data_IF_984215682798
#
_entry.id   IF_984215682798
#
_cell.length_a   1.000
_cell.length_b   1.000
_cell.length_c   1.000
_cell.angle_alpha   90.00
_cell.angle_beta   90.00
_cell.angle_gamma   90.00
#
_symmetry.space_group_name_H-M   'P 1'
#
loop_
_entity.id
_entity.type
_entity.pdbx_description
1 polymer ?
#
# COMPACT_ATOMS: atom_id res chain seq x y z
N UNK A 1 -7.63 -4.66 29.94
CA UNK A 1 -7.19 -6.02 29.43
C UNK A 1 -5.85 -5.25 28.43
N UNK A 2 -4.59 -6.15 28.52
CA UNK A 2 -3.62 -6.01 27.78
C UNK A 2 -3.88 -6.33 26.68
N UNK A 3 -4.12 -5.53 25.54
CA UNK A 3 -4.42 -6.03 24.31
C UNK A 3 -3.12 -6.79 23.56
N UNK A 4 -3.36 -8.11 23.41
CA UNK A 4 -2.37 -8.96 22.80
C UNK A 4 -1.82 -8.56 21.88
N UNK A 5 0.07 -8.65 22.16
CA UNK A 5 1.08 -8.64 21.25
C UNK A 5 0.59 -9.40 19.86
N UNK A 6 0.24 -8.67 18.80
CA UNK A 6 0.42 -9.34 17.57
C UNK A 6 1.66 -10.74 17.38
N UNK A 7 1.27 -11.96 17.00
CA UNK A 7 2.52 -12.73 16.63
C UNK A 7 2.69 -12.69 15.05
N UNK A 8 4.10 -12.26 15.05
CA UNK A 8 4.79 -12.31 14.14
C UNK A 8 4.24 -13.34 12.63
N UNK A 9 3.62 -14.48 13.09
CA UNK A 9 3.54 -15.51 12.25
C UNK A 9 1.85 -14.93 12.07
N UNK A 10 1.35 -14.39 12.93
CA UNK A 10 0.06 -14.10 12.54
C UNK A 10 -0.33 -12.53 11.27
N UNK A 11 1.24 -12.01 11.70
CA UNK A 11 0.74 -11.16 10.41
C UNK A 11 1.75 -11.05 9.35
N UNK A 12 2.81 -12.32 9.34
CA UNK A 12 3.52 -12.42 8.13
C UNK A 12 4.44 -13.56 8.03
N UNK A 13 4.23 -13.78 6.13
CA UNK A 13 4.58 -15.00 5.72
C UNK A 13 5.75 -14.63 5.17
N UNK A 14 6.79 -15.41 5.80
CA UNK A 14 8.62 -15.17 5.27
C UNK A 14 8.64 -15.94 4.18
N UNK A 15 9.33 -15.66 2.86
CA UNK A 15 9.21 -16.81 1.66
C UNK A 15 10.79 -16.24 1.20
N UNK A 16 11.36 -17.84 0.90
CA UNK A 16 12.81 -17.93 0.45
C UNK A 16 13.04 -17.41 -1.00
N UNK A 17 12.29 -16.59 -1.25
CA UNK A 17 12.92 -16.01 -3.18
C UNK A 17 13.73 -15.13 -2.96
N UNK A 18 14.79 -15.46 -4.03
CA UNK A 18 15.77 -14.79 -4.08
C UNK A 18 15.65 -14.00 -5.91
N UNK A 19 14.52 -14.44 -6.77
CA UNK A 19 14.63 -13.84 -8.13
C UNK A 19 12.98 -13.77 -8.25
N UNK A 20 12.81 -12.84 -9.38
CA UNK A 20 11.27 -12.07 -9.47
C UNK A 20 10.99 -12.99 -10.38
N UNK A 21 11.14 -13.68 -11.10
CA UNK A 21 10.84 -15.05 -12.21
C UNK A 21 10.88 -16.53 -11.59
N UNK A 22 10.24 -16.62 -9.73
CA UNK A 22 9.70 -18.04 -9.77
C UNK A 22 9.46 -19.23 -9.78
N UNK A 23 9.87 -20.28 -10.66
CA UNK A 23 9.44 -21.01 -11.36
C UNK A 23 8.41 -22.06 -10.71
N UNK A 24 8.61 -21.98 -9.08
CA UNK A 24 8.68 -23.41 -8.64
C UNK A 24 7.63 -22.19 -6.83
N UNK A 25 7.55 -21.32 -7.06
CA UNK A 25 6.86 -20.98 -5.58
C UNK A 25 5.28 -21.14 -5.36
N UNK A 26 5.27 -22.32 -4.04
CA UNK A 26 3.92 -22.46 -3.85
C UNK A 26 2.77 -21.12 -3.79
N UNK A 27 1.74 -20.76 -4.43
CA UNK A 27 0.90 -19.96 -4.24
C UNK A 27 1.08 -19.23 -2.70
N UNK A 28 1.07 -17.74 -2.59
CA UNK A 28 0.80 -17.12 -1.33
C UNK A 28 -0.25 -16.23 -1.06
N UNK A 29 -1.38 -16.59 -2.25
CA UNK A 29 -2.71 -16.10 -2.44
C UNK A 29 -3.54 -15.99 -1.22
N UNK A 30 -4.01 -17.19 -0.32
CA UNK A 30 -4.54 -17.17 0.95
C UNK A 30 -4.00 -16.55 2.20
N UNK A 31 -2.82 -16.88 2.04
CA UNK A 31 -1.66 -16.01 3.28
C UNK A 31 -1.85 -14.65 2.80
N UNK A 32 -1.66 -13.98 1.62
CA UNK A 32 -2.39 -12.73 1.24
C UNK A 32 -3.74 -12.02 1.62
N UNK A 33 -4.55 -12.96 1.64
CA UNK A 33 -6.22 -12.73 1.50
C UNK A 33 -6.04 -12.56 3.29
N UNK A 34 -5.74 -13.38 3.92
CA UNK A 34 -5.65 -13.04 5.17
C UNK A 34 -5.36 -11.88 5.98
N UNK A 35 -4.79 -11.23 4.79
CA UNK A 35 -4.03 -9.66 5.21
C UNK A 35 -2.84 -9.96 5.89
N UNK A 36 -2.28 -10.81 6.10
CA UNK A 36 -0.56 -11.01 5.69
C UNK A 36 -0.11 -9.99 4.67
N UNK A 37 1.43 -9.85 5.53
CA UNK A 37 2.61 -8.97 4.52
C UNK A 37 3.52 -10.49 4.14
N UNK A 38 3.63 -10.67 3.12
CA UNK A 38 4.55 -11.70 2.45
C UNK A 38 5.74 -10.79 2.43
N UNK A 39 6.37 -10.82 3.06
CA UNK A 39 8.12 -10.67 3.34
C UNK A 39 8.91 -11.56 2.51
N UNK A 40 10.09 -11.20 1.88
CA UNK A 40 11.06 -11.64 0.60
C UNK A 40 12.11 -10.80 1.55
N UNK A 41 13.40 -11.64 2.20
CA UNK A 41 14.36 -11.08 2.59
C UNK A 41 15.35 -10.73 1.83
N UNK A 42 15.13 -12.04 0.97
CA UNK A 42 16.33 -12.17 0.00
C UNK A 42 16.47 -11.54 -1.73
N UNK A 43 14.95 -11.15 -1.92
CA UNK A 43 14.36 -10.30 -3.20
C UNK A 43 14.73 -9.00 -3.22
N UNK A 44 15.94 -8.90 -3.91
CA UNK A 44 16.05 -7.56 -4.21
C UNK A 44 16.39 -7.10 -5.70
N UNK A 45 16.16 -5.57 -5.73
CA UNK A 45 16.22 -5.03 -7.17
C UNK A 45 17.46 -4.39 -6.96
N UNK A 46 18.18 -4.92 -7.96
CA UNK A 46 19.57 -4.57 -8.06
C UNK A 46 19.70 -3.31 -8.99
N UNK A 47 19.97 -2.31 -8.49
CA UNK A 47 20.15 -0.58 -9.31
C UNK A 47 21.68 -1.05 -10.28
N UNK A 48 21.48 -0.76 -11.46
CA UNK A 48 22.95 -0.72 -12.23
C UNK A 48 23.52 0.68 -11.93
N UNK A 49 24.77 0.35 -12.55
CA UNK A 49 25.80 1.73 -12.00
C UNK A 49 25.41 3.17 -12.53
N UNK A 50 24.11 3.23 -13.62
CA UNK A 50 23.94 4.07 -14.15
C UNK A 50 22.27 4.59 -13.70
N UNK A 51 21.62 3.79 -12.78
CA UNK A 51 20.67 4.13 -12.01
C UNK A 51 21.08 4.57 -10.97
N UNK A 52 22.15 3.98 -10.04
CA UNK A 52 22.43 4.34 -8.83
C UNK A 52 22.55 5.95 -8.57
N UNK A 53 22.64 6.86 -9.88
CA UNK A 53 22.27 8.18 -9.09
C UNK A 53 21.58 8.50 -9.29
N UNK A 54 20.62 8.33 -9.98
CA UNK A 54 18.56 8.44 -9.10
C UNK A 54 18.27 8.06 -8.11
N UNK A 55 19.30 7.82 -6.98
CA UNK A 55 18.73 8.12 -5.85
C UNK A 55 19.02 9.36 -5.12
N UNK A 56 18.77 10.41 -5.99
CA UNK A 56 18.65 11.96 -5.71
C UNK A 56 17.29 12.56 -5.11
N UNK A 57 17.00 12.85 -3.81
CA UNK A 57 15.97 12.85 -3.62
C UNK A 57 15.43 14.78 -4.52
N UNK A 58 16.38 15.21 -4.90
CA UNK A 58 16.48 16.43 -5.94
C UNK A 58 15.49 16.59 -7.04
N UNK A 59 15.50 15.07 -7.92
CA UNK A 59 14.80 14.63 -8.51
C UNK A 59 13.13 14.65 -8.67
N UNK A 60 12.98 14.53 -7.13
CA UNK A 60 11.20 14.90 -6.81
C UNK A 60 10.76 16.02 -7.15
N UNK A 61 9.99 17.03 -7.86
CA UNK A 61 9.22 17.61 -7.80
C UNK A 61 8.40 18.23 -6.58
N UNK A 62 9.39 19.63 -5.87
CA UNK A 62 8.92 20.11 -4.51
C UNK A 62 7.48 19.63 -3.98
N UNK A 63 6.79 20.22 -4.80
CA UNK A 63 5.48 19.66 -5.11
C UNK A 63 4.61 18.60 -4.33
N UNK A 64 5.80 17.54 -4.69
CA UNK A 64 5.07 15.90 -4.71
C UNK A 64 5.88 15.37 -3.76
N UNK A 65 5.12 14.28 -3.01
CA UNK A 65 5.94 13.20 -2.20
C UNK A 65 6.77 12.59 -3.06
N UNK A 66 6.43 11.93 -4.31
CA UNK A 66 6.58 10.82 -4.74
C UNK A 66 6.94 11.19 -6.06
N UNK A 67 8.19 9.95 -7.02
CA UNK A 67 7.84 10.20 -8.55
C UNK A 67 6.68 8.91 -8.73
N UNK A 68 5.33 9.46 -9.70
CA UNK A 68 4.37 8.28 -10.29
C UNK A 68 4.65 8.17 -11.76
N UNK A 69 4.63 6.97 -11.60
CA UNK A 69 4.46 6.12 -13.42
C UNK A 69 3.15 5.18 -13.75
N UNK A 70 2.38 5.51 -14.49
CA UNK A 70 1.68 4.64 -15.38
C UNK A 70 2.21 3.61 -16.38
N UNK A 71 2.79 2.49 -16.13
CA UNK A 71 2.94 1.81 -17.44
C UNK A 71 2.33 1.83 -18.38
N UNK A 72 1.05 1.65 -18.06
CA UNK A 72 0.49 0.95 -19.50
C UNK A 72 0.04 2.29 -20.39
N UNK A 73 0.34 3.57 -19.92
CA UNK A 73 0.15 4.87 -20.81
C UNK A 73 1.88 5.25 -20.93
N UNK A 74 2.14 4.73 -20.29
CA UNK A 74 3.69 5.53 -20.22
C UNK A 74 4.24 6.57 -19.65
N UNK A 75 2.97 7.38 -18.66
CA UNK A 75 2.81 8.42 -18.13
C UNK A 75 3.54 8.50 -16.92
N UNK A 76 4.49 9.44 -16.93
CA UNK A 76 5.64 9.95 -15.54
C UNK A 76 5.01 11.13 -15.09
N UNK A 77 5.23 11.51 -14.26
CA UNK A 77 5.22 12.54 -13.36
C UNK A 77 5.80 12.74 -12.03
N UNK A 78 5.65 14.08 -11.69
CA UNK A 78 6.68 14.27 -10.33
C UNK A 78 8.36 14.38 -10.49
N UNK A 79 9.15 14.22 -11.66
CA UNK A 79 10.09 14.47 -11.64
C UNK A 79 10.59 15.85 -12.17
N UNK A 80 11.54 16.42 -11.44
CA UNK A 80 11.87 17.70 -11.32
C UNK A 80 13.06 17.95 -12.45
N UNK A 81 13.79 17.25 -12.25
CA UNK A 81 14.70 17.33 -13.77
C UNK A 81 14.69 16.33 -14.79
N UNK A 82 14.31 17.00 -15.80
CA UNK A 82 13.80 16.56 -17.34
C UNK A 82 14.92 16.14 -18.12
N UNK A 83 16.50 15.91 -17.73
CA UNK A 83 17.22 14.94 -18.41
C UNK A 83 16.93 13.41 -17.88
N UNK A 84 16.44 13.13 -16.36
CA UNK A 84 17.07 12.20 -16.06
C UNK A 84 15.52 11.72 -16.14
N UNK A 85 14.30 12.22 -16.84
CA UNK A 85 12.89 12.24 -16.91
C UNK A 85 13.20 10.59 -17.47
N UNK A 86 13.95 10.28 -18.38
CA UNK A 86 13.78 8.93 -19.26
C UNK A 86 14.54 7.72 -18.65
N UNK A 87 15.39 8.35 -17.54
CA UNK A 87 16.34 6.79 -16.76
C UNK A 87 15.39 6.56 -16.03
N UNK A 88 14.58 7.41 -15.29
CA UNK A 88 13.56 7.49 -14.05
C UNK A 88 12.35 6.60 -14.59
N UNK A 89 12.31 7.11 -16.11
CA UNK A 89 11.25 5.99 -16.71
C UNK A 89 11.79 4.60 -16.64
N UNK A 90 12.94 4.31 -17.06
CA UNK A 90 13.08 3.36 -18.10
C UNK A 90 13.46 2.16 -16.23
N UNK A 91 13.68 2.68 -15.13
CA UNK A 91 14.06 2.44 -13.90
C UNK A 91 12.64 1.89 -13.23
N UNK A 92 11.52 2.89 -13.51
CA UNK A 92 10.33 2.13 -12.80
C UNK A 92 9.52 1.22 -13.89
N UNK A 93 9.83 0.95 -15.58
CA UNK A 93 9.13 0.25 -16.21
C UNK A 93 9.74 -1.07 -15.83
N UNK A 94 11.06 -1.27 -15.62
CA UNK A 94 11.94 -2.38 -15.13
C UNK A 94 11.40 -3.30 -13.53
N UNK A 95 11.18 -2.51 -13.03
CA UNK A 95 10.44 -2.50 -11.55
C UNK A 95 9.09 -3.41 -11.58
N UNK A 96 8.27 -2.47 -12.69
CA UNK A 96 7.33 -2.85 -13.27
C UNK A 96 6.98 -4.38 -13.74
N UNK A 97 7.98 -4.46 -14.51
CA UNK A 97 8.23 -6.04 -15.34
C UNK A 97 8.62 -7.00 -14.15
N UNK A 98 9.62 -6.95 -13.56
CA UNK A 98 9.84 -7.34 -12.65
C UNK A 98 8.65 -8.15 -11.54
N UNK A 99 8.13 -6.58 -11.05
CA UNK A 99 6.84 -6.80 -10.40
C UNK A 99 6.11 -8.12 -11.03
N UNK A 100 5.68 -8.02 -12.03
CA UNK A 100 4.73 -8.83 -13.20
C UNK A 100 5.47 -10.60 -13.33
N UNK A 101 6.71 -10.78 -13.02
CA UNK A 101 7.27 -12.01 -12.63
C UNK A 101 6.98 -12.46 -11.35
N UNK A 102 7.15 -11.25 -10.67
CA UNK A 102 6.64 -11.90 -9.17
C UNK A 102 5.55 -12.47 -9.16
N UNK A 103 4.38 -11.42 -9.07
CA UNK A 103 3.03 -12.00 -9.17
C UNK A 103 2.87 -13.13 -10.10
N UNK A 104 3.09 -13.27 -11.70
CA UNK A 104 3.18 -14.63 -12.13
C UNK A 104 3.52 -16.12 -11.31
N UNK A 105 4.41 -15.93 -10.65
CA UNK A 105 4.92 -16.99 -9.61
C UNK A 105 4.84 -17.15 -8.58
N UNK A 106 4.00 -15.72 -7.64
CA UNK A 106 3.58 -15.95 -6.24
C UNK A 106 1.97 -16.20 -5.95
N UNK A 107 1.52 -15.32 -7.23
CA UNK A 107 0.17 -14.94 -7.22
C UNK A 107 -0.90 -15.41 -8.54
N UNK A 108 -0.09 -16.38 -8.96
CA UNK A 108 -0.50 -16.99 -10.28
C UNK A 108 -2.36 -16.52 -10.45
N UNK A 109 -3.34 -16.69 -9.91
CA UNK A 109 -4.57 -16.51 -9.74
C UNK A 109 -5.13 -15.66 -10.27
N UNK A 110 -3.88 -14.25 -10.02
CA UNK A 110 -4.27 -12.82 -9.85
C UNK A 110 -3.87 -12.47 -11.11
N UNK A 111 -2.90 -12.89 -11.83
CA UNK A 111 -2.10 -12.40 -12.94
C UNK A 111 -2.65 -11.91 -13.72
N UNK A 112 -4.22 -12.06 -14.35
CA UNK A 112 -5.42 -11.69 -15.20
C UNK A 112 -6.23 -11.06 -14.70
N UNK A 113 -6.42 -10.76 -13.64
CA UNK A 113 -7.32 -10.33 -13.03
C UNK A 113 -6.60 -8.99 -12.31
N UNK A 114 -5.23 -8.36 -11.85
CA UNK A 114 -4.84 -7.28 -11.54
C UNK A 114 -4.60 -6.41 -12.86
N UNK A 115 -5.06 -4.89 -12.44
CA UNK A 115 -5.05 -3.90 -13.74
C UNK A 115 -4.78 -3.07 -12.72
N UNK A 116 -4.90 -1.47 -13.64
CA UNK A 116 -4.68 -0.16 -13.44
C UNK A 116 -3.07 -0.26 -12.98
N UNK A 117 -1.85 -0.68 -12.89
CA UNK A 117 -0.88 -0.74 -12.38
C UNK A 117 -0.39 0.68 -12.49
N UNK A 118 0.10 1.02 -11.44
CA UNK A 118 0.59 2.20 -10.89
C UNK A 118 2.22 2.23 -10.00
N UNK A 119 3.69 2.69 -10.44
CA UNK A 119 4.72 2.57 -10.18
C UNK A 119 4.89 3.62 -9.16
N UNK A 120 5.37 4.06 -7.89
CA UNK A 120 6.02 5.17 -7.45
C UNK A 120 7.69 4.68 -6.91
N UNK A 121 8.28 6.10 -7.41
CA UNK A 121 10.14 5.63 -6.57
C UNK A 121 9.93 6.72 -5.68
N UNK A 122 10.07 6.22 -3.98
CA UNK A 122 10.13 7.54 -3.26
C UNK A 122 11.60 7.62 -2.65
N UNK A 123 12.35 8.85 -2.92
CA UNK A 123 13.80 8.94 -2.58
C UNK A 123 13.73 10.03 -1.96
N UNK A 124 13.03 10.46 -1.09
CA UNK A 124 12.72 11.65 0.06
C UNK A 124 12.86 10.42 1.86
N UNK A 125 13.40 10.58 2.86
CA UNK A 125 13.62 9.85 4.00
C UNK A 125 12.06 9.82 4.71
N UNK A 126 11.63 9.27 5.56
CA UNK A 126 10.02 9.35 5.91
C UNK A 126 9.99 10.23 7.16
N UNK A 127 11.16 10.83 7.67
CA UNK A 127 11.26 11.61 8.33
C UNK A 127 11.31 13.57 7.82
N UNK A 128 11.58 13.57 6.60
CA UNK A 128 11.20 14.82 5.73
C UNK A 128 9.49 14.91 5.61
N UNK A 129 8.81 14.07 5.61
CA UNK A 129 7.54 14.20 5.54
C UNK A 129 7.17 14.16 6.68
N UNK A 130 7.14 13.37 7.52
CA UNK A 130 6.59 13.72 8.71
C UNK A 130 6.51 14.65 9.55
N UNK A 131 7.67 15.87 8.98
CA UNK A 131 7.84 17.19 9.61
C UNK A 131 6.86 18.50 8.83
N UNK A 132 6.09 17.63 8.35
CA UNK A 132 5.57 18.84 6.97
C UNK A 132 3.95 18.37 6.63
N UNK A 133 3.52 16.97 6.95
CA UNK A 133 2.57 16.82 6.53
C UNK A 133 1.51 16.90 7.82
N UNK A 134 -0.04 17.29 7.27
CA UNK A 134 -0.92 16.99 8.76
C UNK A 134 -0.86 16.16 9.15
N UNK A 135 -1.70 15.43 10.27
CA UNK A 135 -2.11 14.38 10.90
C UNK A 135 -2.91 13.31 9.87
N UNK A 136 -3.44 13.86 8.87
CA UNK A 136 -4.06 12.95 8.01
C UNK A 136 -3.34 12.21 6.93
N UNK A 137 -2.14 13.35 6.81
CA UNK A 137 -1.27 12.76 5.35
C UNK A 137 0.40 12.26 6.31
N UNK A 138 -0.13 11.95 7.40
CA UNK A 138 1.08 11.56 8.17
C UNK A 138 0.68 9.70 8.36
N UNK A 139 2.01 9.15 7.85
CA UNK A 139 2.19 7.91 7.15
C UNK A 139 2.64 7.38 8.01
N UNK A 140 3.04 7.75 9.06
CA UNK A 140 4.15 7.15 10.69
C UNK A 140 2.67 7.20 11.39
N UNK A 141 1.77 7.50 10.98
CA UNK A 141 0.26 6.79 11.72
C UNK A 141 -0.30 5.47 11.18
N UNK A 142 -0.67 4.67 11.70
CA UNK A 142 -1.40 3.19 11.69
C UNK A 142 -2.95 3.66 10.46
N UNK A 143 -2.52 3.07 9.69
CA UNK A 143 -3.74 3.18 8.58
C UNK A 143 -3.96 2.31 7.70
N UNK A 144 -4.86 1.81 6.88
CA UNK A 144 -5.49 0.86 5.99
C UNK A 144 -5.73 2.20 4.64
N UNK A 145 -5.22 1.69 3.75
CA UNK A 145 -5.15 2.82 2.41
C UNK A 145 -6.23 3.13 1.96
N UNK A 146 -6.91 4.45 2.12
CA UNK A 146 -7.61 4.84 1.60
C UNK A 146 -7.38 6.41 0.76
N UNK A 147 -7.72 6.45 -0.67
CA UNK A 147 -7.90 7.81 -1.60
C UNK A 147 -9.31 8.44 -1.12
N UNK A 148 -8.70 9.76 -0.49
CA UNK A 148 -10.33 10.87 -0.98
C UNK A 148 -10.62 11.15 -2.25
N UNK A 149 -9.59 11.44 -2.83
CA UNK A 149 -9.58 12.03 -4.57
C UNK A 149 -10.11 10.62 -5.29
N UNK A 150 -9.55 9.20 -5.09
CA UNK A 150 -9.62 8.13 -6.15
C UNK A 150 -10.11 6.87 -5.73
N UNK A 151 -11.78 7.20 -4.90
CA UNK A 151 -12.68 6.06 -4.46
C UNK A 151 -12.20 4.52 -5.39
N UNK A 152 -11.76 3.56 -5.07
CA UNK A 152 -11.64 2.33 -5.35
C UNK A 152 -12.89 1.63 -5.71
N UNK A 153 -14.03 1.61 -5.08
CA UNK A 153 -15.25 1.00 -5.30
C UNK A 153 -15.08 -0.21 -4.50
N UNK A 154 -14.28 -0.70 -3.20
CA UNK A 154 -14.68 -2.09 -3.29
C UNK A 154 -13.45 -2.76 -3.64
N UNK A 155 -12.78 -2.71 -4.70
CA UNK A 155 -10.96 -3.46 -5.42
C UNK A 155 -10.05 -2.88 -4.07
N UNK A 156 -9.48 -4.24 -4.02
CA UNK A 156 -8.30 -4.19 -3.81
C UNK A 156 -7.15 -3.63 -4.00
N UNK A 157 -6.38 -3.14 -3.09
CA UNK A 157 -5.15 -2.41 -3.07
C UNK A 157 -4.12 -3.43 -3.04
N UNK A 158 -3.44 -4.17 -4.18
CA UNK A 158 -2.26 -4.87 -3.70
C UNK A 158 -0.93 -4.33 -4.09
N UNK A 159 -0.32 -4.17 -3.19
CA UNK A 159 1.38 -3.25 -2.82
C UNK A 159 2.14 -3.83 -3.07
N UNK A 160 3.32 -3.85 -4.30
CA UNK A 160 4.55 -4.66 -3.68
C UNK A 160 5.54 -3.22 -3.70
N UNK A 161 6.04 -3.87 -2.26
CA UNK A 161 7.39 -2.57 -2.14
C UNK A 161 9.01 -3.54 -2.16
N UNK A 162 9.95 -2.46 -2.58
CA UNK A 162 11.23 -3.28 -2.31
C UNK A 162 12.03 -1.85 -1.26
N UNK A 163 12.63 -2.42 -0.63
CA UNK A 163 13.97 -1.06 -0.38
C UNK A 163 15.27 -1.41 -0.68
N UNK A 164 15.21 -0.26 -1.40
CA UNK A 164 16.53 0.23 -2.63
C UNK A 164 17.51 1.06 -2.31
N UNK A 165 17.85 0.91 -0.36
CA UNK A 165 18.77 2.09 -0.09
C UNK A 165 20.27 0.97 -0.18
N UNK A 166 21.04 2.27 -0.20
CA UNK A 166 22.58 2.25 -1.19
C UNK A 166 23.55 1.92 0.15
N UNK A 167 22.92 2.42 1.44
CA UNK A 167 23.31 2.93 2.66
C UNK A 167 23.24 1.96 3.76
N UNK A 168 22.71 1.15 3.88
CA UNK A 168 22.17 0.20 4.92
C UNK A 168 20.71 0.51 5.47
N UNK A 169 20.43 1.25 5.20
CA UNK A 169 19.12 1.91 6.13
C UNK A 169 17.79 1.08 6.03
N UNK A 170 17.40 0.43 6.74
CA UNK A 170 16.22 -0.28 6.85
C UNK A 170 15.06 0.67 6.78
N UNK A 171 13.77 -0.13 6.19
CA UNK A 171 12.37 0.23 6.20
C UNK A 171 11.91 -0.02 7.05
N UNK A 172 11.29 0.84 8.20
CA UNK A 172 10.98 0.94 9.23
C UNK A 172 8.95 0.55 9.45
N UNK A 173 8.76 -0.55 9.49
CA UNK A 173 7.20 -0.23 9.19
C UNK A 173 6.66 -0.94 10.90
N UNK A 174 5.36 -0.72 11.18
CA UNK A 174 4.24 -1.04 12.22
C UNK A 174 3.31 -1.77 11.03
N UNK A 175 3.05 -3.01 11.46
CA UNK A 175 1.72 -3.46 11.10
C UNK A 175 0.97 -3.59 12.40
N UNK A 176 -0.40 -3.29 12.27
CA UNK A 176 -1.54 -3.54 13.10
C UNK A 176 -1.92 -5.00 12.97
N UNK A 177 -3.30 -4.75 13.81
CA UNK A 177 -4.52 -6.17 14.02
C UNK A 177 -4.76 -6.40 12.94
N UNK A 178 -5.79 -7.67 12.57
CA UNK A 178 -6.20 -8.41 11.69
C UNK A 178 -7.37 -7.29 11.12
N UNK A 179 -8.02 -6.87 10.04
CA UNK A 179 -8.86 -5.91 9.59
C UNK A 179 -10.19 -6.74 9.91
N UNK A 180 -10.93 -7.33 10.63
CA UNK A 180 -12.21 -7.79 10.85
C UNK A 180 -12.50 -6.79 12.60
N UNK A 181 -11.07 -7.06 13.08
CA UNK A 181 -11.24 -6.77 14.60
C UNK A 181 -10.91 -4.79 14.93
N UNK A 182 -10.42 -4.37 13.63
CA UNK A 182 -10.10 -3.30 13.69
C UNK A 182 -11.10 -3.05 13.37
N UNK A 183 -12.08 -3.05 12.21
CA UNK A 183 -13.35 -2.46 11.40
C UNK A 183 -14.14 -2.44 12.62
N UNK A 184 -14.68 -3.97 13.54
CA UNK A 184 -15.02 -3.61 14.56
C UNK A 184 -15.09 -2.64 15.92
N UNK A 185 -13.66 -2.56 15.47
CA UNK A 185 -13.84 -1.78 17.08
C UNK A 185 -13.93 -0.13 16.65
N UNK A 186 -13.63 0.39 15.50
CA UNK A 186 -13.94 1.53 14.84
C UNK A 186 -15.04 1.91 14.27
N UNK A 187 -15.96 0.84 13.99
CA UNK A 187 -17.43 0.61 13.31
C UNK A 187 -18.45 1.85 14.01
N UNK A 188 -18.72 1.37 15.29
CA UNK A 188 -19.11 2.83 16.29
C UNK A 188 -18.81 3.85 16.34
N UNK A 189 -17.83 4.24 16.09
CA UNK A 189 -16.98 6.04 15.82
C UNK A 189 -17.34 6.71 14.45
N UNK A 190 -17.67 5.40 13.40
CA UNK A 190 -17.72 6.34 12.01
C UNK A 190 -18.79 6.77 11.77
N UNK A 191 -18.82 8.20 10.97
CA UNK A 191 -19.58 9.20 10.56
C UNK A 191 -20.82 8.22 9.52
N UNK A 192 -21.66 8.96 9.68
CA UNK A 192 -22.63 8.28 8.22
C UNK A 192 -22.81 8.68 7.32
N UNK A 193 -23.28 7.90 6.61
CA UNK A 193 -23.08 8.30 4.78
C UNK A 193 -23.79 9.13 4.60
N UNK A 194 -23.79 9.79 3.15
CA UNK A 194 -24.41 11.38 2.65
C UNK A 194 -24.45 10.60 1.59
N UNK A 195 -25.63 10.15 0.71
CA UNK A 195 -25.00 9.98 -0.51
C UNK A 195 -25.39 11.23 -1.53
N UNK A 196 -26.06 12.04 -1.07
CA UNK A 196 -26.11 13.56 -1.53
C UNK A 196 -24.46 14.21 -1.21
N UNK A 197 -24.27 14.31 0.12
CA UNK A 197 -22.65 14.54 -0.08
C UNK A 197 -21.86 14.28 -1.15
N UNK A 198 -21.57 12.82 -1.05
CA UNK A 198 -20.97 12.48 -2.14
C UNK A 198 -21.40 12.88 -3.62
N UNK A 199 -22.60 13.14 -3.70
CA UNK A 199 -22.78 13.63 -5.30
C UNK A 199 -22.51 15.02 -5.12
N UNK A 200 -22.25 15.68 -3.93
CA UNK A 200 -22.00 16.94 -4.26
C UNK A 200 -20.44 17.05 -4.51
N UNK A 201 -20.12 16.41 -3.52
CA UNK A 201 -17.87 16.65 -4.02
C UNK A 201 -17.68 16.39 -4.69
N UNK A 202 -18.30 15.18 -5.66
CA UNK A 202 -18.38 14.52 -6.97
C UNK A 202 -18.78 15.90 -8.05
N UNK A 203 -19.71 16.68 -7.74
CA UNK A 203 -20.30 17.75 -8.62
C UNK A 203 -19.05 18.93 -8.84
N UNK A 204 -18.70 19.33 -7.58
CA UNK A 204 -17.81 20.37 -7.55
C UNK A 204 -16.04 19.78 -7.80
N UNK A 205 -16.33 18.69 -8.18
CA UNK A 205 -14.79 18.22 -8.71
C UNK A 205 -13.92 17.39 -7.44
N UNK A 206 -14.23 17.82 -6.61
CA UNK A 206 -13.34 17.36 -5.02
C UNK A 206 -12.84 15.92 -5.19
N UNK A 207 -14.05 15.26 -5.79
CA UNK A 207 -13.66 13.51 -6.10
C UNK A 207 -13.72 13.21 -7.65
N UNK A 208 -12.82 12.19 -8.06
CA UNK A 208 -12.73 11.99 -9.07
C UNK A 208 -14.33 11.43 -10.09
N UNK A 209 -14.80 10.55 -8.89
CA UNK A 209 -15.87 9.62 -8.92
C UNK A 209 -16.44 10.02 -7.99
N UNK A 210 -17.92 9.58 -7.87
CA UNK A 210 -18.68 9.52 -7.17
C UNK A 210 -18.06 8.70 -5.42
N UNK A 211 -17.96 8.93 -4.22
CA UNK A 211 -17.71 8.15 -3.41
C UNK A 211 -18.62 7.35 -3.13
N UNK A 212 -18.84 6.00 -2.77
CA UNK A 212 -19.37 4.88 -2.17
C UNK A 212 -19.68 4.33 -1.02
N UNK A 213 -20.69 4.03 -0.37
CA UNK A 213 -20.93 3.89 0.80
C UNK A 213 -19.54 3.25 1.67
N UNK A 214 -18.78 2.01 0.79
CA UNK A 214 -17.66 1.37 1.33
C UNK A 214 -16.59 2.65 0.85
N UNK A 215 -16.15 3.54 0.62
CA UNK A 215 -14.92 4.68 -0.11
C UNK A 215 -15.59 5.57 1.31
N UNK A 216 -16.38 5.87 1.68
CA UNK A 216 -16.61 6.60 2.44
C UNK A 216 -16.14 6.13 3.64
N UNK A 217 -17.32 4.76 4.34
CA UNK A 217 -16.36 3.89 5.20
C UNK A 217 -15.10 3.66 5.58
N UNK A 218 -13.88 3.31 4.32
CA UNK A 218 -12.72 3.28 4.38
C UNK A 218 -11.82 4.39 4.62
N UNK A 219 -12.23 5.50 4.33
CA UNK A 219 -11.87 6.96 4.41
C UNK A 219 -11.99 7.41 5.99
N UNK A 220 -13.16 6.92 6.62
CA UNK A 220 -13.87 7.44 8.06
C UNK A 220 -12.50 6.45 8.71
N UNK A 221 -12.52 5.30 8.70
CA UNK A 221 -11.53 4.35 9.60
C UNK A 221 -9.77 4.81 9.17
N UNK A 222 -9.83 5.22 7.86
CA UNK A 222 -8.23 5.69 8.02
C UNK A 222 -8.53 6.95 8.95
N UNK A 223 -9.23 7.81 8.53
CA UNK A 223 -9.12 9.09 9.81
C UNK A 223 -9.04 9.06 10.77
N UNK A 224 -10.23 8.21 11.46
CA UNK A 224 -10.25 7.95 12.82
C UNK A 224 -8.95 6.96 13.62
N UNK A 225 -8.62 5.89 12.79
CA UNK A 225 -7.20 5.40 13.38
C UNK A 225 -6.21 6.31 13.11
N UNK A 226 -6.09 7.39 12.28
CA UNK A 226 -4.71 8.22 12.74
C UNK A 226 -5.28 9.25 13.62
N UNK A 227 -6.84 9.76 14.32
CA UNK A 227 -6.88 10.73 15.19
C UNK A 227 -6.62 10.00 16.37
N UNK A 228 -6.88 8.87 16.49
CA UNK A 228 -6.54 7.76 18.03
C UNK A 228 -5.46 7.90 18.64
N UNK A 229 -5.08 8.58 19.54
CA UNK A 229 -3.91 8.67 19.90
C UNK A 229 -3.56 7.43 20.68
N UNK A 230 -4.51 7.02 21.49
CA UNK A 230 -4.63 5.69 22.67
C UNK A 230 -4.29 4.25 21.66
N UNK A 231 -4.84 4.43 20.65
CA UNK A 231 -4.92 3.14 19.60
C UNK A 231 -3.24 3.43 18.57
N UNK A 232 -2.85 4.53 18.46
CA UNK A 232 -1.55 4.57 18.02
C UNK A 232 -0.53 4.44 18.87
N UNK A 233 -0.84 4.26 20.38
CA UNK A 233 0.47 3.92 21.30
C UNK A 233 0.46 2.65 21.88
N UNK A 234 -1.27 2.06 22.37
CA UNK A 234 -1.15 1.56 22.96
C UNK A 234 -2.00 -0.05 21.99
N UNK A 235 -2.63 0.43 20.63
CA UNK A 235 -3.35 -0.22 20.15
C UNK A 235 -2.41 -1.93 19.91
N UNK A 236 -2.54 -3.18 18.90
CA UNK A 236 -2.19 -4.69 18.72
C UNK A 236 -1.22 -3.59 17.70
N UNK A 237 0.21 -4.22 17.88
CA UNK A 237 1.00 -3.94 16.23
C UNK A 237 1.95 -4.21 16.71
N UNK A 238 2.75 -4.56 15.28
CA UNK A 238 4.21 -5.27 15.37
C UNK A 238 4.67 -4.72 14.57
N UNK A 239 6.23 -4.50 15.23
CA UNK A 239 7.32 -3.63 14.19
C UNK A 239 8.34 -4.51 13.33
N UNK A 240 8.46 -4.16 12.47
CA UNK A 240 8.75 -4.78 11.07
C UNK A 240 9.75 -4.03 10.63
N UNK A 241 10.84 -4.35 10.22
CA UNK A 241 12.00 -4.32 9.73
C UNK A 241 12.46 -4.75 8.14
N UNK A 242 12.62 -4.18 7.48
CA UNK A 242 12.24 -4.44 5.97
C UNK A 242 14.48 -3.95 5.23
N UNK A 243 14.82 -4.76 5.67
CA UNK A 243 16.82 -4.61 5.35
C UNK A 243 16.60 -4.18 4.07
N UNK A 244 17.63 -3.51 3.51
CA UNK A 244 18.01 -2.93 2.04
C UNK A 244 18.08 -4.65 1.42
N UNK A 245 17.85 -4.00 0.07
CA UNK A 245 17.46 -5.78 -0.51
C UNK A 245 16.55 -6.00 -0.98
N UNK A 246 15.37 -5.98 0.14
CA UNK A 246 14.39 -6.75 0.57
C UNK A 246 13.14 -6.46 -0.34
N UNK A 247 12.10 -7.18 -0.48
CA UNK A 247 10.63 -7.05 -1.02
C UNK A 247 9.57 -7.42 -0.06
N UNK A 248 8.38 -6.76 -0.23
CA UNK A 248 7.12 -7.30 0.24
C UNK A 248 6.03 -6.66 -0.46
N UNK A 249 5.14 -7.41 -0.28
CA UNK A 249 4.26 -8.02 -0.83
C UNK A 249 2.57 -7.36 0.46
N UNK A 250 1.39 -6.70 0.24
CA UNK A 250 0.69 -6.66 1.37
C UNK A 250 -0.92 -6.01 0.58
N UNK A 251 -2.05 -6.32 0.75
CA UNK A 251 -3.50 -5.85 0.03
C UNK A 251 -2.77 -4.59 1.47
N UNK A 252 -2.67 -3.54 0.72
CA UNK A 252 -2.43 -2.00 1.90
C UNK A 252 -3.69 -1.47 2.14
N UNK A 253 -4.92 -1.80 1.41
CA UNK A 253 -6.29 -1.73 2.22
C UNK A 253 -6.91 -2.45 3.44
N UNK A 254 -6.65 -3.47 3.66
CA UNK A 254 -6.85 -4.34 4.59
C UNK A 254 -5.68 -4.51 5.55
N UNK A 255 -4.52 -4.78 5.61
CA UNK A 255 -3.21 -4.15 6.39
C UNK A 255 -3.12 -3.29 6.98
N UNK A 256 -3.16 -2.89 8.37
CA UNK A 256 -2.72 -1.77 8.69
C UNK A 256 -1.52 -1.47 8.48
N UNK A 257 -1.12 -0.14 8.11
CA UNK A 257 0.74 -0.53 8.28
C UNK A 257 0.98 0.83 8.24
N UNK A 258 1.79 1.44 8.84
CA UNK A 258 2.88 2.70 9.51
C UNK A 258 3.99 3.09 8.57
N UNK A 259 4.91 3.45 8.58
CA UNK A 259 6.17 3.81 8.01
C UNK A 259 6.72 4.60 9.11
N UNK A 260 7.48 4.08 9.73
CA UNK A 260 8.59 4.77 10.93
C UNK A 260 9.58 5.38 10.42
N UNK A 261 10.13 5.10 9.24
CA UNK A 261 11.73 5.26 8.70
C UNK A 261 12.21 4.63 7.58
N UNK A 262 13.23 5.27 7.17
CA UNK A 262 13.89 5.12 5.93
C UNK A 262 13.56 5.88 4.98
N UNK A 263 14.20 5.58 3.62
CA UNK A 263 15.02 6.38 2.87
C UNK A 263 14.98 5.34 1.14
N UNK A 264 14.76 5.75 0.26
CA UNK A 264 14.74 5.27 -1.25
C UNK A 264 14.34 3.98 -1.15
N UNK A 265 12.60 4.17 -1.39
CA UNK A 265 11.44 3.00 -2.02
C UNK A 265 10.63 2.64 -2.98
N UNK A 266 11.23 1.47 -3.68
CA UNK A 266 9.89 1.24 -4.96
C UNK A 266 8.78 0.35 -4.55
N UNK A 267 7.63 1.35 -4.96
CA UNK A 267 6.32 0.95 -4.80
C UNK A 267 5.62 0.51 -6.36
N UNK A 268 4.98 -0.87 -6.25
CA UNK A 268 4.23 -1.42 -7.43
C UNK A 268 2.99 -1.66 -7.00
N UNK A 269 1.74 -0.40 -7.20
CA UNK A 269 0.40 -0.87 -7.10
C UNK A 269 -0.38 -1.49 -7.88
N UNK A 270 -0.98 -2.12 -8.19
CA UNK A 270 -2.19 -2.86 -8.87
C UNK A 270 -3.65 -2.67 -8.06
N UNK A 271 -4.71 -3.36 -8.50
CA UNK A 271 -6.08 -3.39 -8.33
C UNK A 271 -6.70 -4.67 -8.98
N UNK A 272 -7.40 -5.30 -7.42
CA UNK A 272 -7.56 -6.74 -8.13
C UNK A 272 -9.30 -6.37 -7.66
N UNK A 273 -10.08 -6.91 -8.47
CA UNK A 273 -11.76 -7.15 -8.03
C UNK A 273 -12.20 -7.73 -7.16
N UNK A 274 -12.85 -7.61 -6.22
CA UNK A 274 -13.16 -8.58 -5.16
C UNK A 274 -13.88 -9.48 -5.68
N UNK A 275 -14.62 -9.90 -7.06
CA UNK A 275 -15.18 -11.04 -7.63
C UNK A 275 -14.43 -11.97 -7.83
N UNK A 276 -12.94 -11.36 -7.67
CA UNK A 276 -11.66 -12.31 -8.72
C UNK A 276 -10.97 -12.93 -7.41
N UNK A 277 -11.22 -12.42 -6.18
CA UNK A 277 -10.40 -13.28 -4.77
C UNK A 277 -10.77 -14.58 -4.87
N UNK A 278 -10.07 -15.57 -4.38
CA UNK A 278 -10.14 -16.48 -4.14
C UNK A 278 -11.56 -16.75 -2.67
N UNK A 279 -11.08 -15.69 -1.59
CA UNK A 279 -12.00 -15.28 -0.73
C UNK A 279 -12.39 -14.61 -0.73
N UNK A 280 -13.08 -14.01 -1.00
CA UNK A 280 -14.10 -12.82 -1.44
C UNK A 280 -14.49 -12.18 0.20
N UNK A 281 -14.71 -13.19 -0.01
CA UNK A 281 -15.64 -12.97 2.08
C UNK A 281 -14.55 -12.53 3.20
N UNK A 282 -13.44 -12.34 2.69
CA UNK A 282 -12.25 -11.56 3.37
C UNK A 282 -12.11 -10.25 3.42
N UNK A 283 -12.29 -9.89 1.93
CA UNK A 283 -11.91 -8.20 1.54
C UNK A 283 -12.95 -7.23 2.87
N UNK A 284 -12.22 -6.26 2.96
CA UNK A 284 -12.79 -5.53 3.42
C UNK A 284 -14.03 -4.74 3.02
N UNK A 285 -14.44 -4.71 1.78
CA UNK A 285 -15.65 -4.70 1.10
C UNK A 285 -16.82 -5.83 2.39
N UNK A 286 -16.29 -7.47 1.68
CA UNK A 286 -17.45 -7.90 2.13
C UNK A 286 -17.37 -7.83 3.75
N UNK A 287 -16.34 -7.88 4.34
CA UNK A 287 -15.90 -7.76 6.07
C UNK A 287 -17.11 -6.40 6.73
N UNK A 288 -16.94 -5.29 5.99
CA UNK A 288 -17.85 -3.97 6.41
C UNK A 288 -19.31 -4.55 5.69
N UNK A 289 -19.53 -4.92 4.58
CA UNK A 289 -20.89 -5.02 4.45
C UNK A 289 -21.77 -5.57 5.56
N UNK A 290 -20.65 -7.20 5.96
CA UNK A 290 -21.71 -8.04 7.28
C UNK A 290 -21.53 -7.09 8.40
N UNK A 291 -20.30 -6.56 8.83
CA UNK A 291 -20.74 -5.66 10.04
C UNK A 291 -21.98 -4.67 10.20
N UNK A 292 -22.37 -4.23 9.05
CA UNK A 292 -23.23 -3.37 8.56
C UNK A 292 -24.27 -3.95 8.13
N UNK A 293 -24.67 -5.45 8.03
CA UNK A 293 -26.23 -5.78 7.59
C UNK A 293 -26.57 -5.27 6.18
N UNK A 294 -25.73 -5.00 5.35
CA UNK A 294 -26.44 -4.06 3.96
C UNK A 294 -25.22 -3.81 2.68
N UNK A 295 -25.64 -4.37 1.52
CA UNK A 295 -24.42 -4.05 0.40
C UNK A 295 -24.04 -2.44 0.72
N UNK A 296 -22.66 -2.06 0.55
CA UNK A 296 -22.06 -1.16 0.54
C UNK A 296 -21.06 -0.37 -0.86
N UNK A 297 -21.76 -0.97 -2.12
CA UNK A 297 -21.65 -0.41 -3.47
C UNK A 297 -23.24 -0.37 -3.94
#
# INVERSE_FOLDING_TARGET
>A
MPTGDIMREQAVLTLPLRQWAAAEASSAVSELEQGKVLFLPELAFTLSDQEMPLLDPTLVDPKRKNISYQPLSGKLSGVAVAERRQQVQQLLERYYQSCRQLIAGLLPEYQEALHHPTGSLRLHPVSAWRATSSWRKDDSRLHVDAFPSRPNYGERILRIFTNINPHGEHRQWRVGEPFPELAQRFMPRLARYSAFSSWLQHQVRITKTRRSHYDHLMLQLHDAMKADGDYQQQGPQLALEFPPGSSWICFSDQTPHAAMGGQFMLEQTFLLPVNKMQDPQRSPLKVLEQLRGQPLI
#
